data_IF_835467130954
#
_entry.id   IF_835467130954
#
_cell.length_a   1.000
_cell.length_b   1.000
_cell.length_c   1.000
_cell.angle_alpha   90.00
_cell.angle_beta   90.00
_cell.angle_gamma   90.00
#
_symmetry.space_group_name_H-M   'P 1'
#
loop_
_entity.id
_entity.type
_entity.pdbx_description
1 polymer ?
#
# COMPACT_ATOMS: atom_id res chain seq x y z
N UNK A 1 28.78 69.63 -77.50
CA UNK A 1 29.97 69.34 -76.73
C UNK A 1 30.23 70.01 -75.55
N UNK A 2 29.53 69.75 -74.25
CA UNK A 2 29.25 70.16 -72.88
C UNK A 2 30.27 70.08 -72.28
N UNK A 3 31.00 70.98 -72.02
CA UNK A 3 32.42 71.05 -70.86
C UNK A 3 31.57 71.32 -69.39
N UNK A 4 31.56 70.36 -68.43
CA UNK A 4 30.70 70.80 -67.49
C UNK A 4 31.60 71.09 -66.62
N UNK A 5 32.21 72.81 -66.40
CA UNK A 5 33.23 73.52 -65.21
C UNK A 5 32.27 73.13 -63.89
N UNK A 6 33.42 72.18 -63.41
CA UNK A 6 33.35 72.00 -61.66
C UNK A 6 33.83 73.59 -61.70
N UNK A 7 33.33 74.01 -60.78
CA UNK A 7 33.33 75.20 -59.72
C UNK A 7 34.65 75.13 -59.29
N UNK A 8 35.93 75.69 -58.79
CA UNK A 8 36.76 75.25 -57.44
C UNK A 8 35.98 75.27 -56.24
N UNK A 9 34.94 76.05 -55.60
CA UNK A 9 33.86 76.03 -54.60
C UNK A 9 33.14 74.56 -54.32
N UNK A 10 32.74 73.90 -55.40
CA UNK A 10 32.08 72.41 -55.04
C UNK A 10 33.51 71.61 -55.21
N UNK A 11 34.40 71.57 -55.70
CA UNK A 11 35.11 71.21 -55.30
C UNK A 11 35.61 70.69 -53.55
N UNK A 12 35.87 71.76 -53.41
CA UNK A 12 36.28 72.28 -51.90
C UNK A 12 34.94 71.40 -50.87
N UNK A 13 33.81 71.69 -51.35
CA UNK A 13 32.74 70.97 -50.24
C UNK A 13 32.50 69.97 -50.71
N UNK A 14 32.89 69.16 -51.97
CA UNK A 14 33.05 67.56 -52.14
C UNK A 14 33.38 66.93 -51.08
N UNK A 15 34.83 67.69 -51.06
CA UNK A 15 35.96 67.03 -50.37
C UNK A 15 35.52 66.98 -48.40
N UNK A 16 34.89 68.29 -48.42
CA UNK A 16 34.83 68.46 -47.02
C UNK A 16 33.60 67.52 -46.69
N UNK A 17 32.55 67.37 -47.53
CA UNK A 17 31.22 66.92 -47.18
C UNK A 17 32.14 64.70 -46.82
N UNK A 18 33.12 64.72 -48.01
CA UNK A 18 33.31 63.38 -48.15
C UNK A 18 34.22 62.87 -46.08
N UNK A 19 35.06 64.21 -46.52
CA UNK A 19 35.92 64.21 -44.87
C UNK A 19 34.37 63.70 -44.03
N UNK A 20 33.36 64.67 -43.65
CA UNK A 20 32.66 64.69 -42.47
C UNK A 20 31.55 63.47 -42.95
N UNK A 21 31.55 62.90 -43.69
CA UNK A 21 30.96 61.62 -43.94
C UNK A 21 31.76 60.53 -43.23
N UNK A 22 32.90 60.29 -43.83
CA UNK A 22 33.70 59.58 -43.43
C UNK A 22 34.00 59.28 -41.53
N UNK A 23 34.04 60.73 -40.68
CA UNK A 23 34.61 60.87 -39.34
C UNK A 23 32.82 60.39 -39.01
N UNK A 24 31.95 60.91 -39.65
CA UNK A 24 30.84 60.41 -38.92
C UNK A 24 30.50 58.63 -38.80
N UNK A 25 31.09 58.10 -39.93
CA UNK A 25 30.80 56.63 -40.15
C UNK A 25 31.84 55.78 -39.44
N UNK A 26 32.55 56.35 -39.24
CA UNK A 26 33.80 55.95 -37.89
C UNK A 26 33.59 56.25 -36.61
N UNK A 27 32.05 57.63 -36.38
CA UNK A 27 31.91 57.87 -35.25
C UNK A 27 30.81 56.85 -34.97
N UNK A 28 30.09 56.32 -35.60
CA UNK A 28 29.00 55.00 -35.49
C UNK A 28 29.94 53.53 -35.08
N UNK A 29 30.65 53.64 -35.91
CA UNK A 29 31.62 52.00 -35.97
C UNK A 29 32.08 52.34 -34.45
N UNK A 30 32.75 53.26 -34.04
CA UNK A 30 33.24 53.53 -32.58
C UNK A 30 32.08 52.82 -31.76
N UNK A 31 30.92 53.79 -32.06
CA UNK A 31 29.87 54.01 -30.79
C UNK A 31 29.18 51.98 -30.73
N UNK A 32 29.64 51.82 -31.66
CA UNK A 32 28.99 50.03 -32.16
C UNK A 32 29.89 49.20 -31.18
N UNK A 33 31.23 49.46 -31.55
CA UNK A 33 32.08 48.79 -30.71
C UNK A 33 32.00 48.73 -29.04
N UNK A 34 32.08 50.07 -28.74
CA UNK A 34 31.97 50.00 -27.72
C UNK A 34 30.56 49.73 -26.86
N UNK A 35 29.16 49.81 -28.00
CA UNK A 35 27.89 49.13 -26.97
C UNK A 35 27.95 47.60 -27.46
N UNK A 36 29.08 46.81 -28.13
CA UNK A 36 28.63 45.48 -28.43
C UNK A 36 29.79 45.41 -26.56
N UNK A 37 31.17 45.97 -26.68
CA UNK A 37 32.09 45.42 -25.77
C UNK A 37 31.74 46.01 -24.34
N UNK A 38 30.93 47.03 -24.29
CA UNK A 38 30.88 47.52 -22.85
C UNK A 38 29.50 47.32 -22.11
N UNK A 39 28.47 47.74 -23.84
CA UNK A 39 26.84 47.60 -23.50
C UNK A 39 26.57 45.91 -23.36
N UNK A 40 26.65 44.94 -23.67
CA UNK A 40 26.09 43.63 -23.55
C UNK A 40 26.59 42.85 -22.11
N UNK A 41 28.39 43.39 -21.58
CA UNK A 41 28.44 43.50 -20.38
C UNK A 41 27.59 44.14 -19.38
N UNK A 42 27.68 45.03 -19.30
CA UNK A 42 26.57 45.80 -18.65
C UNK A 42 25.47 45.39 -18.28
N UNK A 43 24.77 45.30 -19.47
CA UNK A 43 23.17 44.30 -19.62
C UNK A 43 23.81 43.01 -19.00
N UNK A 44 24.13 42.12 -19.17
CA UNK A 44 24.37 41.18 -18.27
C UNK A 44 24.75 41.10 -16.84
N UNK A 45 25.65 41.80 -16.54
CA UNK A 45 25.72 42.49 -15.00
C UNK A 45 24.68 43.12 -14.03
N UNK A 46 23.86 44.15 -15.29
CA UNK A 46 22.94 44.25 -14.16
C UNK A 46 21.54 43.17 -14.57
N UNK A 47 21.56 42.30 -15.34
CA UNK A 47 20.87 41.46 -15.19
C UNK A 47 20.71 40.10 -13.90
N UNK A 48 22.27 40.18 -13.66
CA UNK A 48 22.26 39.02 -13.03
C UNK A 48 22.39 40.25 -11.17
N UNK A 49 22.47 41.30 -11.02
CA UNK A 49 22.06 42.18 -9.98
C UNK A 49 20.64 42.07 -10.02
N UNK A 50 19.79 42.39 -10.92
CA UNK A 50 18.12 42.52 -10.73
C UNK A 50 18.19 41.09 -10.16
N UNK A 51 18.68 40.01 -11.03
CA UNK A 51 18.22 38.68 -10.45
C UNK A 51 18.51 38.30 -9.11
N UNK A 52 18.71 39.17 -8.34
CA UNK A 52 19.60 38.57 -7.06
C UNK A 52 20.70 37.67 -6.79
N UNK A 53 21.58 37.29 -7.19
CA UNK A 53 22.45 36.59 -7.98
C UNK A 53 22.69 35.71 -6.04
N UNK A 54 22.01 35.03 -5.30
CA UNK A 54 22.46 33.31 -5.15
C UNK A 54 22.87 32.59 -6.48
N UNK A 55 23.95 32.70 -6.54
CA UNK A 55 24.74 31.25 -7.59
C UNK A 55 24.28 30.48 -7.48
N UNK A 56 22.78 30.13 -8.46
CA UNK A 56 22.66 28.97 -8.96
C UNK A 56 23.76 28.66 -9.78
N UNK A 57 24.48 27.67 -9.45
CA UNK A 57 25.13 26.42 -10.12
C UNK A 57 24.01 25.80 -10.72
N UNK A 58 24.08 25.84 -12.10
CA UNK A 58 23.31 24.99 -13.06
C UNK A 58 23.33 23.55 -12.65
N UNK A 59 23.87 23.64 -11.50
CA UNK A 59 23.40 21.95 -10.94
C UNK A 59 21.69 21.85 -10.73
N UNK A 60 20.93 21.24 -11.62
CA UNK A 60 19.59 20.57 -11.05
C UNK A 60 20.21 20.06 -9.83
N UNK A 61 20.32 20.09 -8.82
CA UNK A 61 20.32 19.29 -7.67
C UNK A 61 18.52 19.12 -7.94
N UNK A 62 18.47 17.77 -8.64
CA UNK A 62 17.43 16.79 -8.34
C UNK A 62 17.67 16.70 -6.68
N UNK A 63 17.29 17.01 -5.81
CA UNK A 63 16.53 17.03 -4.23
C UNK A 63 16.06 15.26 -5.17
N UNK A 64 17.07 14.38 -5.61
CA UNK A 64 16.65 12.85 -5.10
C UNK A 64 16.58 12.40 -3.68
N UNK A 65 15.15 12.64 -3.25
CA UNK A 65 14.42 12.29 -2.45
C UNK A 65 14.35 10.75 -3.21
N UNK A 66 15.23 10.05 -2.21
CA UNK A 66 15.75 8.62 -2.67
C UNK A 66 14.62 8.00 -2.16
N UNK A 67 13.43 8.21 -2.66
CA UNK A 67 11.72 7.86 -2.11
C UNK A 67 11.74 6.39 -2.26
N UNK A 68 11.68 5.57 -0.99
CA UNK A 68 11.79 4.24 -0.75
C UNK A 68 10.40 3.57 -0.75
N UNK A 69 9.63 2.84 -1.60
CA UNK A 69 8.99 2.20 -2.17
C UNK A 69 8.65 1.60 -0.79
N UNK A 70 7.17 1.03 -0.53
CA UNK A 70 7.02 0.72 0.29
C UNK A 70 6.88 -1.22 0.45
N UNK A 71 7.37 -1.51 0.89
CA UNK A 71 7.49 -3.49 1.07
C UNK A 71 5.63 -4.02 0.32
N UNK A 72 5.77 -4.77 -0.12
CA UNK A 72 4.05 -5.47 -0.75
C UNK A 72 4.48 -6.59 0.22
N UNK A 73 3.29 -6.67 0.92
CA UNK A 73 3.26 -8.11 1.94
C UNK A 73 1.97 -9.03 1.21
N UNK A 74 2.11 -10.67 1.25
CA UNK A 74 1.58 -11.36 0.37
C UNK A 74 0.47 -11.75 1.74
N UNK A 75 -0.85 -11.77 0.91
CA UNK A 75 -1.66 -12.17 2.08
C UNK A 75 -1.71 -13.09 3.13
N UNK A 76 -1.89 -13.37 3.91
CA UNK A 76 -1.99 -14.23 5.00
C UNK A 76 -3.75 -14.84 5.61
N UNK A 77 -3.79 -15.99 6.10
CA UNK A 77 -5.12 -15.77 7.13
C UNK A 77 -5.56 -14.82 7.58
N UNK A 78 -6.78 -14.36 7.66
CA UNK A 78 -7.37 -13.45 8.16
C UNK A 78 -8.08 -14.05 10.05
N UNK A 79 -8.24 -15.45 9.98
CA UNK A 79 -7.58 -16.29 11.52
C UNK A 79 -7.12 -17.72 11.06
N UNK A 80 -6.14 -17.86 12.43
CA UNK A 80 -5.19 -19.22 12.43
C UNK A 80 -5.34 -19.58 13.75
N UNK A 81 -5.55 -21.08 13.77
CA UNK A 81 -5.08 -21.97 15.45
C UNK A 81 -3.49 -21.93 14.89
N UNK A 82 -2.75 -21.76 14.75
CA UNK A 82 -1.05 -21.64 14.86
C UNK A 82 -0.59 -20.41 15.09
N UNK A 83 -0.45 -20.58 16.45
CA UNK A 83 0.36 -19.23 16.74
C UNK A 83 1.86 -18.64 16.25
N UNK A 84 1.79 -19.65 15.41
CA UNK A 84 3.39 -19.03 14.31
C UNK A 84 2.63 -18.58 12.65
N UNK A 85 2.73 -17.42 12.20
CA UNK A 85 2.51 -17.02 11.19
C UNK A 85 3.83 -16.88 9.79
N UNK A 86 4.04 -17.50 8.77
CA UNK A 86 4.91 -16.52 7.67
C UNK A 86 4.61 -15.59 7.60
N UNK A 87 4.99 -14.65 7.42
CA UNK A 87 5.11 -13.54 6.45
C UNK A 87 5.65 -13.30 5.78
N UNK A 88 4.98 -13.46 4.22
CA UNK A 88 6.65 -13.01 3.14
C UNK A 88 6.16 -11.59 2.41
N UNK A 89 7.15 -11.24 1.61
CA UNK A 89 6.53 -10.30 0.45
C UNK A 89 7.73 -9.94 -0.48
N UNK A 90 7.44 -8.81 -1.19
CA UNK A 90 8.43 -8.44 -2.23
C UNK A 90 8.56 -6.81 -1.62
N UNK A 91 9.97 -6.69 -1.91
CA UNK A 91 10.31 -5.04 -1.65
C UNK A 91 11.78 -4.69 -2.75
N UNK A 92 12.47 -3.51 -2.84
CA UNK A 92 13.93 -3.53 -3.18
C UNK A 92 14.72 -4.18 -3.24
N UNK A 93 15.76 -4.58 -3.75
CA UNK A 93 16.91 -5.14 -3.27
C UNK A 93 17.75 -3.99 -2.21
N UNK A 94 18.59 -5.09 -1.55
CA UNK A 94 19.46 -4.67 -0.57
C UNK A 94 18.79 -3.63 0.46
N UNK A 95 17.47 -3.80 0.46
CA UNK A 95 16.87 -2.63 1.65
C UNK A 95 16.10 -3.70 3.10
N UNK A 96 16.40 -3.10 4.09
CA UNK A 96 16.06 -3.84 5.47
C UNK A 96 14.65 -3.76 5.92
N UNK A 97 14.01 -4.21 5.67
CA UNK A 97 12.60 -4.85 5.88
C UNK A 97 12.48 -4.90 7.70
N UNK A 98 11.59 -3.79 7.91
CA UNK A 98 11.11 -4.15 9.13
C UNK A 98 9.41 -4.29 9.55
N UNK A 99 9.84 -5.58 10.39
CA UNK A 99 8.50 -5.67 10.47
C UNK A 99 7.83 -5.58 11.74
N UNK A 100 6.65 -4.73 11.73
CA UNK A 100 6.09 -4.14 13.13
C UNK A 100 4.56 -5.18 13.22
N UNK A 101 4.78 -5.57 14.52
CA UNK A 101 3.20 -6.39 15.29
C UNK A 101 2.71 -5.18 16.25
N UNK A 102 1.02 -5.26 15.89
CA UNK A 102 0.41 -4.10 16.99
C UNK A 102 1.22 -2.57 16.92
N UNK A 103 1.69 -1.88 15.98
CA UNK A 103 2.86 -0.81 16.02
C UNK A 103 4.09 -0.61 16.44
N UNK A 104 4.41 -2.27 16.96
CA UNK A 104 5.19 -2.54 17.75
C UNK A 104 6.63 -3.20 16.80
N UNK A 105 8.23 -2.44 16.59
CA UNK A 105 9.00 -3.39 15.99
C UNK A 105 9.22 -4.80 16.22
N UNK A 106 8.90 -6.02 15.63
CA UNK A 106 8.69 -7.31 15.59
C UNK A 106 10.20 -8.07 15.15
N UNK A 107 10.43 -7.71 14.18
CA UNK A 107 11.92 -8.36 13.26
C UNK A 107 12.01 -7.61 12.39
N UNK A 108 13.29 -7.64 12.20
CA UNK A 108 14.43 -7.12 10.69
C UNK A 108 14.67 -7.95 10.05
N UNK A 109 14.61 -7.98 8.60
CA UNK A 109 15.67 -8.55 8.08
C UNK A 109 16.16 -8.13 6.44
N UNK A 110 16.66 -8.06 5.95
CA UNK A 110 17.31 -7.71 4.99
C UNK A 110 17.02 -8.61 3.63
N UNK A 111 16.75 -7.81 2.48
CA UNK A 111 16.24 -8.69 1.15
C UNK A 111 17.04 -9.47 0.90
N UNK A 112 16.36 -10.54 0.19
CA UNK A 112 17.42 -11.23 -1.22
C UNK A 112 17.17 -10.48 -2.00
N UNK A 113 18.00 -11.53 -3.16
CA UNK A 113 19.00 -10.47 -4.01
C UNK A 113 17.77 -9.88 -5.04
N UNK A 114 16.81 -11.34 -5.18
CA UNK A 114 15.50 -11.04 -5.78
C UNK A 114 14.47 -9.94 -5.50
N UNK A 115 14.69 -9.33 -4.16
CA UNK A 115 13.73 -8.61 -3.93
C UNK A 115 12.89 -9.43 -2.43
N UNK A 116 12.61 -10.52 -2.52
CA UNK A 116 11.90 -11.77 -1.50
C UNK A 116 12.14 -11.30 -0.24
N UNK A 117 11.53 -11.22 0.90
CA UNK A 117 11.37 -11.39 2.06
C UNK A 117 10.66 -12.75 2.89
N UNK A 118 11.39 -12.69 3.65
CA UNK A 118 10.09 -13.77 5.04
C UNK A 118 10.75 -13.72 6.73
N UNK A 119 9.49 -13.73 7.07
CA UNK A 119 9.71 -13.88 8.62
C UNK A 119 8.51 -14.65 9.04
N UNK A 120 9.23 -15.15 10.16
CA UNK A 120 7.85 -16.28 10.94
C UNK A 120 8.27 -15.46 12.43
N UNK A 121 6.83 -15.15 12.33
CA UNK A 121 6.02 -14.25 13.80
C UNK A 121 5.43 -15.32 14.60
N UNK A 122 5.34 -14.68 15.81
CA UNK A 122 4.72 -15.25 16.86
C UNK A 122 3.65 -14.71 17.14
N UNK A 123 1.99 -14.92 16.64
CA UNK A 123 1.19 -14.54 17.42
C UNK A 123 0.49 -14.21 18.87
N UNK A 124 -0.31 -13.19 19.05
CA UNK A 124 -0.73 -13.24 20.09
C UNK A 124 -2.45 -13.35 20.14
N UNK A 125 -2.94 -14.31 21.09
CA UNK A 125 -4.61 -14.77 21.18
C UNK A 125 -5.09 -12.94 20.36
N UNK A 126 -6.24 -13.25 19.77
CA UNK A 126 -7.41 -12.60 19.25
C UNK A 126 -6.04 -11.38 17.81
N UNK A 127 -6.76 -10.56 17.81
CA UNK A 127 -6.56 -10.05 16.37
C UNK A 127 -4.72 -9.32 16.91
N UNK A 128 -4.06 -9.61 15.64
CA UNK A 128 -2.62 -8.70 14.89
C UNK A 128 -2.33 -8.19 14.25
N UNK A 129 -2.19 -7.24 14.12
CA UNK A 129 -1.95 -5.79 12.84
C UNK A 129 -0.44 -6.43 12.69
N UNK A 130 -0.12 -6.35 10.84
CA UNK A 130 0.74 -6.42 10.33
C UNK A 130 1.04 -5.82 9.78
N UNK A 131 2.53 -5.35 9.71
CA UNK A 131 2.92 -4.18 8.53
C UNK A 131 4.62 -3.87 8.50
N UNK A 132 4.68 -3.67 7.44
CA UNK A 132 6.21 -3.36 7.41
C UNK A 132 6.53 -1.73 6.52
N UNK A 133 8.01 -1.61 6.90
CA UNK A 133 8.39 -0.53 6.20
C UNK A 133 10.30 -0.85 5.43
N UNK A 134 10.30 -0.68 4.56
CA UNK A 134 11.63 -0.48 3.98
C UNK A 134 12.60 0.84 4.29
N UNK A 135 13.79 0.37 4.56
CA UNK A 135 14.89 1.37 4.64
C UNK A 135 16.28 0.79 4.35
N UNK A 136 16.80 1.81 3.47
CA UNK A 136 17.78 1.89 2.97
C UNK A 136 18.79 3.05 3.30
N UNK A 137 19.75 3.18 3.63
CA UNK A 137 21.15 4.55 3.62
C UNK A 137 20.20 5.25 4.26
N UNK A 138 19.89 4.84 5.62
CA UNK A 138 19.20 6.05 6.40
C UNK A 138 17.76 6.90 5.81
N UNK A 139 17.30 6.25 4.80
CA UNK A 139 16.12 6.56 4.56
C UNK A 139 15.08 5.48 4.78
N UNK A 140 13.66 5.72 4.99
CA UNK A 140 12.27 4.78 5.32
C UNK A 140 11.90 5.26 4.02
N UNK A 141 10.62 4.01 4.26
CA UNK A 141 9.13 3.95 3.42
C UNK A 141 8.56 4.40 4.08
N UNK A 142 7.27 4.83 3.43
CA UNK A 142 5.89 4.53 3.90
C UNK A 142 5.63 2.98 4.45
N UNK A 143 4.44 2.93 5.52
CA UNK A 143 4.10 1.48 6.00
C UNK A 143 3.55 0.84 4.51
N UNK A 144 3.61 -1.02 4.50
CA UNK A 144 2.76 -1.30 3.44
C UNK A 144 1.20 -1.35 4.05
N UNK A 145 0.53 -1.68 3.36
CA UNK A 145 -0.81 -2.17 3.66
C UNK A 145 -0.81 -3.22 4.87
N UNK A 146 -1.83 -2.65 5.87
CA UNK A 146 -1.42 -3.71 6.89
C UNK A 146 -2.70 -4.85 6.70
N UNK A 147 -2.09 -5.84 7.43
CA UNK A 147 -2.52 -7.36 7.43
C UNK A 147 -3.25 -7.37 8.96
N UNK A 148 -4.53 -8.08 9.12
CA UNK A 148 -4.86 -8.66 10.13
C UNK A 148 -4.84 -9.94 10.23
N UNK A 149 -4.50 -10.96 10.72
CA UNK A 149 -4.60 -12.18 11.12
C UNK A 149 -5.33 -12.23 13.11
N UNK A 150 -6.22 -12.94 13.08
CA UNK A 150 -7.11 -13.38 14.47
C UNK A 150 -6.31 -14.67 15.31
N UNK A 151 -5.67 -14.51 16.20
CA UNK A 151 -4.82 -16.11 16.39
C UNK A 151 -6.35 -16.40 17.67
N UNK A 152 -6.98 -17.56 17.07
CA UNK A 152 -7.84 -18.28 17.80
C UNK A 152 -7.04 -19.65 18.29
N UNK A 153 -7.04 -20.33 19.97
CA UNK A 153 -6.47 -21.01 20.47
C UNK A 153 -7.67 -22.49 20.80
N UNK A 154 -8.74 -21.93 20.92
CA UNK A 154 -9.54 -22.22 22.00
C UNK A 154 -10.19 -23.08 20.77
N UNK A 155 -11.31 -24.34 20.80
CA UNK A 155 -12.74 -24.63 20.44
C UNK A 155 -13.77 -23.41 20.60
N UNK A 156 -14.39 -23.38 19.99
CA UNK A 156 -15.71 -22.51 20.01
C UNK A 156 -16.65 -23.24 20.98
N UNK A 157 -17.19 -22.78 21.48
CA UNK A 157 -18.62 -23.35 22.79
C UNK A 157 -19.91 -23.96 22.01
N UNK A 158 -20.21 -25.12 22.21
CA UNK A 158 -20.75 -25.64 21.88
C UNK A 158 -21.73 -26.42 22.67
N UNK A 159 -23.37 -25.64 22.83
CA UNK A 159 -24.04 -26.15 23.64
C UNK A 159 -25.29 -27.03 22.85
N UNK A 160 -26.10 -27.81 23.24
CA UNK A 160 -27.13 -28.64 22.49
C UNK A 160 -27.96 -28.66 23.82
N UNK A 161 -29.11 -28.46 23.38
CA UNK A 161 -30.54 -27.82 24.16
C UNK A 161 -31.42 -28.40 24.01
N UNK A 162 -31.63 -29.03 22.60
CA UNK A 162 -32.90 -30.30 22.36
C UNK A 162 -31.83 -30.66 21.13
N UNK A 163 -31.59 -32.27 21.11
CA UNK A 163 -32.64 -33.19 21.76
C UNK A 163 -31.85 -33.65 23.52
N UNK A 164 -31.89 -34.24 24.05
CA UNK A 164 -31.62 -34.53 25.33
C UNK A 164 -31.34 -36.08 25.13
N UNK A 165 -29.86 -36.42 25.33
CA UNK A 165 -29.71 -38.25 25.43
C UNK A 165 -30.60 -39.09 25.57
N UNK A 166 -30.52 -40.15 24.86
CA UNK A 166 -31.55 -40.69 25.24
C UNK A 166 -33.11 -40.58 24.98
N UNK A 167 -33.86 -39.34 24.31
CA UNK A 167 -34.50 -39.10 23.74
C UNK A 167 -35.04 -39.93 22.88
N UNK A 168 -36.73 -40.10 23.61
CA UNK A 168 -37.41 -40.88 22.62
C UNK A 168 -38.49 -40.35 22.20
N UNK A 169 -38.86 -40.31 20.76
CA UNK A 169 -39.82 -40.07 19.74
C UNK A 169 -41.01 -41.12 19.61
N UNK A 170 -42.25 -40.54 19.16
CA UNK A 170 -43.34 -41.68 18.94
C UNK A 170 -44.29 -41.13 17.65
N UNK A 171 -44.90 -41.87 17.46
CA UNK A 171 -46.14 -41.74 16.27
C UNK A 171 -45.57 -40.86 15.34
N UNK A 172 -46.20 -39.04 15.11
CA UNK A 172 -46.29 -38.47 14.41
C UNK A 172 -45.02 -37.26 14.14
N UNK A 173 -44.04 -37.61 15.36
CA UNK A 173 -43.14 -37.16 15.59
C UNK A 173 -41.51 -37.78 14.64
N UNK A 174 -41.96 -37.62 13.37
CA UNK A 174 -40.70 -38.06 12.45
C UNK A 174 -39.69 -36.71 12.24
N UNK A 175 -39.72 -35.92 12.96
CA UNK A 175 -38.67 -34.61 12.49
C UNK A 175 -38.28 -34.32 13.44
N UNK A 176 -36.99 -33.75 14.29
CA UNK A 176 -36.69 -33.43 15.35
C UNK A 176 -36.03 -32.62 15.34
N UNK A 177 -36.46 -31.11 16.16
CA UNK A 177 -35.76 -30.10 16.22
C UNK A 177 -34.22 -30.38 17.39
N UNK A 178 -33.32 -30.25 16.23
CA UNK A 178 -31.85 -30.04 17.32
C UNK A 178 -31.69 -28.15 17.71
N UNK A 179 -31.53 -27.97 18.71
CA UNK A 179 -31.34 -26.53 19.20
C UNK A 179 -30.31 -26.33 20.21
N UNK A 180 -29.54 -25.02 19.63
CA UNK A 180 -28.79 -25.46 20.83
C UNK A 180 -28.08 -23.65 20.75
N UNK A 181 -26.54 -23.39 21.44
CA UNK A 181 -25.91 -22.25 21.42
C UNK A 181 -24.31 -22.42 21.15
N UNK A 182 -24.01 -21.60 20.76
CA UNK A 182 -22.71 -21.39 20.07
C UNK A 182 -21.93 -20.20 20.40
N UNK A 183 -20.63 -19.64 20.61
CA UNK A 183 -20.17 -18.51 20.03
C UNK A 183 -20.32 -17.81 18.46
N UNK A 184 -20.14 -16.08 18.65
CA UNK A 184 -20.66 -15.31 17.31
C UNK A 184 -19.16 -16.10 16.20
N UNK A 185 -19.29 -16.25 14.70
CA UNK A 185 -18.90 -15.91 13.45
C UNK A 185 -18.49 -17.75 13.86
N UNK A 186 -19.22 -18.88 14.44
CA UNK A 186 -18.84 -19.96 14.17
C UNK A 186 -19.95 -20.63 13.50
N UNK A 187 -19.57 -21.48 12.60
CA UNK A 187 -20.76 -22.40 11.68
C UNK A 187 -20.79 -23.86 12.43
N UNK A 188 -22.08 -24.05 12.58
CA UNK A 188 -22.44 -25.22 12.90
C UNK A 188 -22.88 -26.29 11.97
N UNK A 189 -22.68 -27.40 11.92
CA UNK A 189 -23.48 -28.56 11.31
C UNK A 189 -23.98 -29.90 11.88
N UNK A 190 -25.20 -29.85 11.65
CA UNK A 190 -25.79 -31.48 11.95
C UNK A 190 -25.87 -32.49 11.39
N UNK A 191 -25.43 -33.39 11.53
CA UNK A 191 -24.88 -34.36 10.53
C UNK A 191 -24.09 -34.61 9.22
N UNK A 192 -23.24 -33.42 9.14
CA UNK A 192 -22.78 -32.66 7.94
C UNK A 192 -23.71 -31.40 7.26
N UNK A 193 -24.77 -31.65 7.76
CA UNK A 193 -25.68 -30.37 7.01
C UNK A 193 -25.66 -28.97 7.82
N UNK A 194 -26.03 -28.19 7.03
CA UNK A 194 -25.48 -26.41 8.04
C UNK A 194 -26.91 -26.76 8.46
N UNK A 195 -26.52 -25.84 10.12
CA UNK A 195 -27.80 -25.64 10.74
C UNK A 195 -27.96 -23.99 10.77
N UNK A 196 -28.94 -23.61 10.77
CA UNK A 196 -29.17 -21.71 10.74
C UNK A 196 -29.05 -21.26 12.24
N UNK A 197 -28.23 -20.20 12.18
CA UNK A 197 -27.95 -19.06 13.36
C UNK A 197 -28.49 -17.90 13.39
N UNK A 198 -29.23 -17.83 14.62
CA UNK A 198 -29.82 -15.97 14.47
C UNK A 198 -28.41 -15.43 15.31
N UNK A 199 -28.96 -13.91 15.52
CA UNK A 199 -28.58 -13.44 16.09
C UNK A 199 -27.73 -13.20 17.07
N UNK A 200 -28.45 -14.35 18.32
CA UNK A 200 -28.44 -14.88 19.71
C UNK A 200 -27.23 -15.96 19.58
N UNK A 201 -27.02 -16.15 18.50
CA UNK A 201 -26.03 -17.53 17.97
C UNK A 201 -26.93 -18.79 18.47
N UNK A 202 -28.19 -18.54 18.97
CA UNK A 202 -28.69 -20.07 18.57
C UNK A 202 -29.16 -20.40 17.28
N UNK A 203 -28.61 -21.71 17.37
CA UNK A 203 -28.89 -22.89 16.39
C UNK A 203 -29.77 -23.46 16.42
N UNK A 204 -30.41 -23.99 15.18
CA UNK A 204 -31.73 -24.65 14.60
C UNK A 204 -31.65 -25.77 13.82
N UNK A 205 -31.78 -26.88 13.48
CA UNK A 205 -32.08 -28.02 12.57
C UNK A 205 -32.97 -28.69 12.56
N UNK A 206 -33.61 -29.12 11.49
CA UNK A 206 -34.74 -30.01 11.42
C UNK A 206 -34.22 -31.10 10.54
N UNK A 207 -34.77 -32.25 11.43
CA UNK A 207 -33.70 -33.73 11.46
C UNK A 207 -35.03 -34.77 11.21
N UNK A 208 -34.89 -35.46 9.88
CA UNK A 208 -35.72 -36.07 9.85
C UNK A 208 -35.05 -37.39 10.20
N UNK A 209 -35.92 -38.21 11.19
CA UNK A 209 -35.95 -39.55 11.93
C UNK A 209 -36.21 -40.57 11.28
N UNK A 210 -35.24 -41.52 11.54
CA UNK A 210 -35.05 -43.07 11.03
C UNK A 210 -35.61 -43.43 12.28
N UNK A 211 -36.35 -44.57 11.93
CA UNK A 211 -36.76 -45.92 12.75
C UNK A 211 -36.08 -46.33 13.78
N UNK A 212 -36.26 -46.44 14.58
CA UNK A 212 -34.93 -47.19 15.40
C UNK A 212 -34.03 -46.07 15.84
N UNK A 213 -32.78 -45.86 16.11
CA UNK A 213 -31.78 -45.56 17.00
C UNK A 213 -30.84 -44.48 16.12
N UNK A 214 -30.98 -43.26 15.84
CA UNK A 214 -30.71 -42.01 15.70
C UNK A 214 -29.19 -41.24 16.53
N UNK A 215 -28.38 -41.60 15.40
CA UNK A 215 -27.18 -40.69 16.05
C UNK A 215 -26.63 -39.49 15.84
N UNK A 216 -26.68 -38.27 16.28
CA UNK A 216 -26.75 -36.92 15.76
C UNK A 216 -25.68 -36.42 16.20
N UNK A 217 -24.74 -36.21 15.41
CA UNK A 217 -23.24 -35.60 15.56
C UNK A 217 -23.74 -33.95 14.79
N UNK A 218 -23.37 -33.05 16.14
CA UNK A 218 -23.32 -32.00 16.07
C UNK A 218 -22.29 -31.45 15.78
N UNK A 219 -21.30 -30.70 15.25
CA UNK A 219 -19.98 -29.77 15.10
C UNK A 219 -20.00 -28.29 14.72
N UNK A 220 -19.76 -27.57 15.74
CA UNK A 220 -19.09 -26.37 15.56
C UNK A 220 -17.66 -26.24 15.31
N UNK A 221 -17.41 -25.13 14.28
CA UNK A 221 -16.10 -24.71 13.92
C UNK A 221 -16.19 -23.31 13.28
N UNK A 222 -15.66 -22.83 13.90
CA UNK A 222 -14.73 -21.37 13.61
C UNK A 222 -14.31 -20.88 12.71
N UNK A 223 -13.59 -19.86 12.79
CA UNK A 223 -12.92 -18.89 11.17
C UNK A 223 -11.72 -19.98 11.62
N UNK A 224 -11.13 -19.50 12.28
CA UNK A 224 -9.37 -20.29 12.28
C UNK A 224 -9.50 -22.29 12.40
N UNK A 225 -10.77 -22.15 12.15
CA UNK A 225 -10.42 -23.91 11.86
C UNK A 225 -10.81 -24.91 13.30
N UNK A 226 -10.64 -24.45 14.13
CA UNK A 226 -11.18 -24.87 15.85
C UNK A 226 -12.39 -25.70 15.72
N UNK A 227 -12.28 -27.00 16.57
CA UNK A 227 -13.48 -27.55 16.60
C UNK A 227 -13.94 -28.22 18.17
N UNK A 228 -15.37 -28.21 17.77
CA UNK A 228 -16.16 -28.88 19.05
C UNK A 228 -17.26 -29.84 18.85
N UNK A 229 -17.37 -30.75 19.36
CA UNK A 229 -18.34 -31.66 18.78
C UNK A 229 -19.04 -32.74 19.72
N UNK A 230 -20.76 -32.71 19.22
CA UNK A 230 -21.31 -33.34 20.39
C UNK A 230 -21.98 -34.32 19.34
N UNK A 231 -22.22 -35.69 20.29
CA UNK A 231 -23.04 -36.38 19.85
C UNK A 231 -23.96 -37.30 20.57
N UNK A 232 -25.08 -37.20 19.98
CA UNK A 232 -26.47 -37.51 20.67
C UNK A 232 -27.11 -38.61 20.11
N UNK A 233 -27.94 -39.70 20.81
CA UNK A 233 -28.15 -40.48 20.66
C UNK A 233 -29.73 -40.59 20.98
N UNK A 234 -31.22 -40.63 19.51
CA UNK A 234 -32.32 -40.86 20.10
C UNK A 234 -32.97 -41.91 19.35
N UNK A 235 -34.27 -42.13 19.96
CA UNK A 235 -34.72 -43.34 19.27
C UNK A 235 -36.38 -42.87 18.56
N UNK A 236 -36.45 -43.33 17.40
CA UNK A 236 -38.03 -43.16 17.04
C UNK A 236 -38.39 -44.47 16.71
N UNK A 237 -40.19 -44.11 16.95
CA UNK A 237 -40.77 -45.34 17.04
C UNK A 237 -41.84 -44.96 16.08
N UNK A 238 -42.22 -45.60 14.81
CA UNK A 238 -43.51 -44.93 14.45
C UNK A 238 -44.95 -45.09 15.06
#
# INVERSE_FOLDING_TARGET
MKRNKYSRLSRRLESQSRKNLFLSVLGIIIVLILLVKFGIPLLVNFSLFLSGQKKSDGSLKSAQSTYISPPVLNPIPSATNSAEVLVSGIASKNEIINLYINDSLSEKKETEDNGNFSFKISLKTGDNKIKAKATKTDKESDFSNELVATYINSPPSLSVDSPTDGQKFEKDQNTLKVLGKTDSGVRITVNGFWAVIDENNNFSYSLPLQDGDNAIKVVAQDQAGNKAEKEIKVTYSP
#
